data_IF_769986212757
#
_entry.id   IF_769986212757
#
_cell.length_a   1.000
_cell.length_b   1.000
_cell.length_c   1.000
_cell.angle_alpha   90.00
_cell.angle_beta   90.00
_cell.angle_gamma   90.00
#
_symmetry.space_group_name_H-M   'P 1'
#
loop_
_entity.id
_entity.type
_entity.pdbx_description
1 polymer ?
#
# COMPACT_ATOMS: atom_id res chain seq x y z
N UNK A 1 -9.93 -2.76 0.65
CA UNK A 1 -9.10 -4.40 -0.09
C UNK A 1 -7.78 -4.72 1.07
N UNK A 2 -7.91 -5.96 1.07
CA UNK A 2 -6.99 -6.41 2.13
C UNK A 2 -5.21 -6.97 1.61
N UNK A 3 -4.44 -6.50 2.11
CA UNK A 3 -2.84 -7.47 1.75
C UNK A 3 -2.97 -8.49 2.46
N UNK A 4 -2.60 -9.12 1.73
CA UNK A 4 -2.38 -10.89 1.82
C UNK A 4 -1.13 -11.67 1.33
N UNK A 5 -0.44 -10.68 0.63
CA UNK A 5 0.90 -10.97 -0.27
C UNK A 5 2.02 -10.27 0.61
N UNK A 6 3.18 -11.23 0.43
CA UNK A 6 4.51 -10.04 1.05
C UNK A 6 5.24 -9.59 -0.21
N UNK A 7 4.54 -9.67 -1.05
CA UNK A 7 4.39 -8.85 -2.34
C UNK A 7 4.14 -8.43 -3.49
N UNK A 8 3.83 -7.33 -3.80
CA UNK A 8 3.26 -6.84 -4.87
C UNK A 8 3.74 -6.21 -6.15
N UNK A 9 3.35 -6.60 -7.53
CA UNK A 9 3.86 -5.86 -8.27
C UNK A 9 3.20 -5.31 -9.28
N UNK A 10 3.98 -4.43 -9.39
CA UNK A 10 2.72 -3.28 -10.80
C UNK A 10 1.27 -3.80 -10.23
N UNK A 11 1.04 -3.56 -9.05
CA UNK A 11 -0.41 -3.90 -8.96
C UNK A 11 -1.15 -2.57 -8.59
N UNK A 12 -2.70 -2.34 -9.11
CA UNK A 12 -3.24 -1.08 -8.78
C UNK A 12 -3.82 -1.21 -7.66
N UNK A 13 -3.59 -0.46 -7.13
CA UNK A 13 -3.92 -0.16 -5.73
C UNK A 13 -5.29 1.06 -5.60
N UNK A 14 -5.45 2.19 -6.77
CA UNK A 14 -6.06 3.26 -7.09
C UNK A 14 -7.46 3.26 -6.34
N UNK A 15 -7.55 4.40 -5.90
CA UNK A 15 -8.86 4.59 -5.21
C UNK A 15 -9.65 3.83 -4.05
N UNK A 16 -8.39 2.03 -3.49
CA UNK A 16 -8.46 1.41 -2.37
C UNK A 16 -9.06 1.62 -1.09
N UNK A 17 -9.68 1.59 -0.13
CA UNK A 17 -9.02 1.90 1.29
C UNK A 17 -8.25 0.10 1.05
N UNK A 18 -7.12 0.53 2.33
CA UNK A 18 -6.04 -0.67 2.41
C UNK A 18 -7.02 -1.26 3.91
N UNK A 19 -7.94 -2.49 4.17
CA UNK A 19 -7.87 -2.35 4.98
C UNK A 19 -7.08 -3.36 6.06
N UNK A 20 -6.57 -2.48 6.49
CA UNK A 20 -5.55 -3.04 7.83
C UNK A 20 -4.67 -2.21 8.75
N UNK A 21 -4.67 -2.99 10.02
CA UNK A 21 -4.28 -2.32 11.06
C UNK A 21 -2.48 -2.13 11.24
N UNK A 22 -1.86 -3.34 10.68
CA UNK A 22 -0.70 -3.50 10.49
C UNK A 22 -0.08 -3.73 9.22
N UNK A 23 1.08 -3.42 8.41
CA UNK A 23 1.98 -4.29 7.42
C UNK A 23 3.14 -4.15 8.11
N UNK A 24 3.27 -5.37 7.74
CA UNK A 24 4.97 -5.57 8.26
C UNK A 24 5.73 -6.54 6.96
N UNK A 25 7.01 -6.08 6.72
CA UNK A 25 7.72 -6.80 5.80
C UNK A 25 7.30 -7.10 4.65
N UNK A 26 6.10 -6.19 3.96
CA UNK A 26 5.97 -5.91 2.69
C UNK A 26 6.13 -5.10 1.67
N UNK A 27 6.57 -5.60 0.41
CA UNK A 27 7.18 -5.02 -1.10
C UNK A 27 6.42 -4.87 -1.77
N UNK A 28 6.53 -3.53 -2.27
CA UNK A 28 5.54 -2.82 -3.24
C UNK A 28 6.63 -2.32 -4.38
N UNK A 29 6.21 -2.60 -5.71
CA UNK A 29 7.15 -2.53 -6.69
C UNK A 29 6.75 -1.76 -7.96
N UNK A 30 6.70 -0.51 -8.12
CA UNK A 30 5.69 -0.08 -9.57
C UNK A 30 4.21 -0.23 -9.08
N UNK A 31 3.79 -0.38 -8.00
CA UNK A 31 2.14 0.05 -7.48
C UNK A 31 1.47 1.36 -7.96
N UNK A 32 0.11 1.62 -8.39
CA UNK A 32 -0.27 2.35 -8.12
C UNK A 32 -1.27 2.63 -7.24
N UNK A 33 -0.55 3.68 -6.07
CA UNK A 33 -1.37 3.90 -4.81
C UNK A 33 -2.39 5.65 -5.35
N UNK A 34 -2.62 5.79 -6.23
CA UNK A 34 -3.21 6.67 -6.43
C UNK A 34 -4.89 7.30 -5.87
N UNK A 35 -4.69 7.89 -4.98
CA UNK A 35 -6.33 8.10 -4.67
C UNK A 35 -6.48 6.85 -3.12
N UNK A 36 -5.50 6.45 -3.07
CA UNK A 36 -5.42 5.17 -2.14
C UNK A 36 -5.66 5.80 -0.91
N UNK A 37 -6.31 5.11 0.00
CA UNK A 37 -6.69 5.36 1.35
C UNK A 37 -5.92 4.58 2.33
N UNK A 38 -4.83 5.00 3.13
CA UNK A 38 -4.28 4.51 3.90
C UNK A 38 -4.05 4.66 5.52
N UNK A 39 -5.45 5.30 5.67
CA UNK A 39 -5.82 5.90 6.84
C UNK A 39 -5.93 4.63 8.24
N UNK A 40 -6.45 3.63 7.94
CA UNK A 40 -6.41 2.60 8.92
C UNK A 40 -5.27 2.15 9.00
N UNK A 41 -4.39 2.01 8.36
CA UNK A 41 -3.02 1.27 9.29
C UNK A 41 -2.32 2.19 10.49
N UNK A 42 -2.11 1.32 11.57
CA UNK A 42 -1.79 1.86 12.89
C UNK A 42 0.04 1.62 12.77
N UNK A 43 0.27 0.89 12.55
CA UNK A 43 1.76 0.64 11.91
C UNK A 43 2.59 -0.34 11.11
N UNK A 44 3.84 0.36 10.29
CA UNK A 44 3.95 0.18 9.07
C UNK A 44 5.45 -0.01 9.65
N UNK A 45 5.90 -1.15 9.11
CA UNK A 45 7.64 -1.64 9.68
C UNK A 45 7.94 -3.02 9.00
N UNK A 46 9.26 -2.27 7.84
CA UNK A 46 10.17 -3.16 7.28
C UNK A 46 9.29 -3.39 5.52
N UNK A 47 8.58 -2.45 5.48
CA UNK A 47 7.73 -2.44 4.42
C UNK A 47 8.86 -1.51 3.52
N UNK A 48 8.70 -1.61 1.77
CA UNK A 48 9.63 -1.34 1.05
C UNK A 48 8.38 -0.93 -0.19
N UNK A 49 8.70 0.56 -0.54
CA UNK A 49 8.10 0.98 -1.57
C UNK A 49 9.06 1.43 -3.07
N UNK A 50 8.89 0.50 -4.00
CA UNK A 50 9.99 1.33 -5.09
C UNK A 50 9.02 1.30 -6.29
N UNK A 51 9.54 2.70 -7.00
CA UNK A 51 9.04 3.17 -7.89
C UNK A 51 6.93 3.57 -7.99
N UNK A 52 6.51 3.98 -6.73
CA UNK A 52 5.03 3.70 -6.34
C UNK A 52 4.66 5.09 -6.18
N UNK A 53 3.44 5.31 -7.27
CA UNK A 53 2.92 6.36 -7.09
C UNK A 53 1.93 6.64 -6.30
N UNK A 54 2.26 7.50 -5.33
CA UNK A 54 1.30 7.99 -4.31
C UNK A 54 0.48 9.30 -4.56
N UNK A 55 0.33 9.81 -5.39
CA UNK A 55 -0.23 11.28 -5.82
C UNK A 55 -2.02 11.05 -5.39
N UNK A 56 -2.24 12.29 -4.46
CA UNK A 56 -3.31 12.36 -3.45
C UNK A 56 -3.41 11.36 -3.03
N UNK A 57 -2.72 9.61 -2.43
CA UNK A 57 -2.83 9.15 -1.18
C UNK A 57 -3.29 9.65 0.11
N UNK A 58 -4.23 8.77 0.74
CA UNK A 58 -4.64 9.44 1.57
C UNK A 58 -3.67 8.59 3.23
N UNK A 59 -2.99 9.17 3.98
CA UNK A 59 -2.23 9.02 4.96
C UNK A 59 -2.30 9.45 6.51
#
# INVERSE_FOLDING_TARGET
MRIEKSSYSSYNFSKELIEASELSRVKFDKCNFRWTDFSEIDVMYGCTFESCDFTNARL
#
